data_IF_293650091275
#
_entry.id   IF_293650091275
#
_cell.length_a   1.000
_cell.length_b   1.000
_cell.length_c   1.000
_cell.angle_alpha   90.00
_cell.angle_beta   90.00
_cell.angle_gamma   90.00
#
_symmetry.space_group_name_H-M   'P 1'
#
loop_
_entity.id
_entity.type
_entity.pdbx_description
1 polymer ?
#
# COMPACT_ATOMS: atom_id res chain seq x y z
N UNK A 1 -51.70 -45.39 23.98
CA UNK A 1 -50.51 -44.20 23.96
C UNK A 1 -49.73 -44.19 22.65
N UNK A 2 -49.31 -45.71 22.48
CA UNK A 2 -48.37 -45.94 21.08
C UNK A 2 -49.18 -45.34 19.97
N UNK A 3 -50.47 -45.25 19.53
CA UNK A 3 -51.13 -44.69 18.47
C UNK A 3 -50.98 -42.96 17.99
N UNK A 4 -51.10 -42.47 19.41
CA UNK A 4 -50.50 -41.26 19.60
C UNK A 4 -49.21 -40.79 19.49
N UNK A 5 -47.88 -41.27 19.45
CA UNK A 5 -46.80 -40.95 19.91
C UNK A 5 -46.09 -42.05 18.02
N UNK A 6 -46.58 -43.14 17.01
CA UNK A 6 -46.88 -42.44 15.69
C UNK A 6 -47.21 -41.38 14.46
N UNK A 7 -48.70 -41.22 15.39
CA UNK A 7 -48.98 -39.96 14.92
C UNK A 7 -48.36 -38.32 14.42
N UNK A 8 -47.53 -38.39 16.03
CA UNK A 8 -46.72 -37.42 15.94
C UNK A 8 -45.42 -37.44 15.16
N UNK A 9 -44.84 -38.70 15.03
CA UNK A 9 -43.50 -39.25 14.82
C UNK A 9 -43.64 -38.85 13.08
N UNK A 10 -44.84 -39.13 12.38
CA UNK A 10 -45.25 -39.43 11.46
C UNK A 10 -44.95 -37.58 11.01
N UNK A 11 -45.77 -36.40 11.53
CA UNK A 11 -45.82 -35.33 11.50
C UNK A 11 -44.34 -34.59 11.61
N UNK A 12 -43.56 -35.27 12.64
CA UNK A 12 -42.17 -34.52 12.68
C UNK A 12 -41.81 -34.73 11.39
N UNK A 13 -41.59 -36.21 10.89
CA UNK A 13 -40.90 -36.88 9.59
C UNK A 13 -40.76 -36.23 8.85
N UNK A 14 -42.67 -35.58 7.82
CA UNK A 14 -43.02 -34.78 7.17
C UNK A 14 -42.38 -33.25 6.82
N UNK A 15 -42.43 -32.90 8.23
CA UNK A 15 -41.83 -31.26 8.21
C UNK A 15 -40.42 -31.48 8.26
N UNK A 16 -39.82 -32.65 8.49
CA UNK A 16 -37.85 -32.94 8.34
C UNK A 16 -37.67 -33.06 6.82
N UNK A 17 -38.76 -33.79 5.99
CA UNK A 17 -38.85 -33.57 4.77
C UNK A 17 -38.73 -32.20 4.02
N UNK A 18 -39.55 -31.23 4.59
CA UNK A 18 -40.09 -30.11 3.92
C UNK A 18 -38.61 -29.26 4.73
N UNK A 19 -38.28 -29.17 5.61
CA UNK A 19 -37.33 -28.20 5.46
C UNK A 19 -35.98 -28.65 5.31
N UNK A 20 -35.64 -30.22 4.53
CA UNK A 20 -34.89 -31.11 4.29
C UNK A 20 -34.61 -30.41 2.32
N UNK A 21 -35.81 -30.07 1.84
CA UNK A 21 -35.91 -29.91 1.37
C UNK A 21 -35.72 -27.81 0.72
N UNK A 22 -36.10 -27.42 1.70
CA UNK A 22 -35.79 -26.08 1.66
C UNK A 22 -34.46 -25.56 1.62
N UNK A 23 -33.77 -26.17 2.71
CA UNK A 23 -32.46 -26.21 2.49
C UNK A 23 -31.62 -26.80 1.69
N UNK A 24 -32.07 -28.03 1.01
CA UNK A 24 -31.35 -27.86 -0.13
C UNK A 24 -31.58 -26.87 -1.75
N UNK A 25 -32.78 -26.34 -1.69
CA UNK A 25 -33.25 -25.37 -2.60
C UNK A 25 -32.34 -24.22 -2.37
N UNK A 26 -31.77 -23.60 -1.37
CA UNK A 26 -31.10 -22.65 -0.85
C UNK A 26 -30.09 -22.62 -0.98
N UNK A 27 -29.56 -24.33 -0.30
CA UNK A 27 -27.73 -24.38 -0.84
C UNK A 27 -27.58 -24.20 -2.47
N UNK A 28 -28.02 -24.80 -3.61
CA UNK A 28 -27.96 -24.49 -4.78
C UNK A 28 -28.30 -23.20 -5.51
N UNK A 29 -28.97 -22.14 -4.69
CA UNK A 29 -29.56 -20.84 -5.26
C UNK A 29 -28.08 -19.98 -4.63
N UNK A 30 -27.17 -20.50 -3.51
CA UNK A 30 -26.22 -19.56 -3.64
C UNK A 30 -25.01 -19.54 -4.26
N UNK A 31 -24.78 -21.02 -4.96
CA UNK A 31 -23.91 -21.37 -5.88
C UNK A 31 -23.87 -20.30 -7.21
N UNK A 32 -25.04 -19.94 -7.67
CA UNK A 32 -25.17 -19.02 -8.66
C UNK A 32 -23.99 -17.73 -9.08
N UNK A 33 -24.89 -17.02 -7.88
CA UNK A 33 -24.62 -15.79 -7.84
C UNK A 33 -22.42 -15.68 -7.19
N UNK A 34 -22.40 -16.79 -6.40
CA UNK A 34 -20.93 -17.04 -5.94
C UNK A 34 -19.97 -16.52 -7.66
N UNK A 35 -20.12 -17.83 -8.57
CA UNK A 35 -19.32 -17.78 -9.86
C UNK A 35 -19.62 -16.90 -10.54
N UNK A 36 -20.48 -15.74 -10.95
CA UNK A 36 -20.86 -14.39 -11.42
C UNK A 36 -19.55 -12.94 -10.83
N UNK A 37 -19.89 -13.54 -9.87
CA UNK A 37 -19.05 -12.38 -9.06
C UNK A 37 -17.75 -12.73 -8.83
N UNK A 38 -17.04 -13.78 -8.90
CA UNK A 38 -15.79 -14.12 -9.16
C UNK A 38 -15.49 -14.13 -10.62
N UNK A 39 -16.09 -14.44 -11.53
CA UNK A 39 -15.80 -14.11 -13.14
C UNK A 39 -15.48 -12.26 -13.25
N UNK A 40 -16.57 -11.39 -12.32
CA UNK A 40 -16.21 -10.20 -12.78
C UNK A 40 -15.07 -9.40 -12.34
N UNK A 41 -15.01 -9.87 -11.03
CA UNK A 41 -13.90 -9.33 -10.09
C UNK A 41 -12.51 -9.94 -10.20
N UNK A 42 -12.41 -10.72 -11.39
CA UNK A 42 -11.26 -11.34 -11.89
C UNK A 42 -11.27 -10.81 -13.42
N UNK A 43 -12.39 -9.92 -13.90
CA UNK A 43 -11.69 -9.07 -15.07
C UNK A 43 -11.63 -8.03 -14.90
N UNK A 44 -12.25 -6.95 -13.60
CA UNK A 44 -11.58 -6.40 -12.86
C UNK A 44 -10.16 -6.20 -12.86
N UNK A 45 -9.45 -7.25 -11.91
CA UNK A 45 -8.32 -7.42 -11.76
C UNK A 45 -7.20 -7.57 -12.77
N UNK A 46 -7.50 -7.94 -13.68
CA UNK A 46 -7.03 -8.65 -15.26
C UNK A 46 -6.98 -6.79 -15.92
N UNK A 47 -7.78 -5.79 -15.46
CA UNK A 47 -8.30 -4.42 -15.98
C UNK A 47 -7.02 -3.46 -15.49
N UNK A 48 -7.03 -3.81 -14.04
CA UNK A 48 -6.04 -3.15 -13.00
C UNK A 48 -4.54 -3.17 -13.25
N UNK A 49 -4.35 -4.99 -13.69
CA UNK A 49 -3.29 -5.15 -13.94
C UNK A 49 -2.46 -4.71 -15.35
N UNK A 50 -3.52 -4.81 -16.56
CA UNK A 50 -3.44 -3.85 -17.58
C UNK A 50 -2.94 -2.66 -17.43
N UNK A 51 -3.99 -1.77 -16.54
CA UNK A 51 -3.53 -0.07 -16.59
C UNK A 51 -2.28 -0.20 -16.01
N UNK A 52 -1.49 -1.00 -14.59
CA UNK A 52 -0.54 -0.89 -14.23
C UNK A 52 1.08 -0.94 -15.04
N UNK A 53 0.33 -1.80 -16.44
CA UNK A 53 1.56 -2.04 -17.32
C UNK A 53 1.66 -1.02 -18.26
N UNK A 54 0.87 -0.61 -18.51
CA UNK A 54 0.93 1.19 -19.00
C UNK A 54 2.14 1.94 -18.18
N UNK A 55 2.93 1.47 -17.70
CA UNK A 55 3.95 2.91 -17.44
C UNK A 55 4.54 4.18 -18.63
N UNK A 56 4.71 4.99 -17.86
CA UNK A 56 5.00 6.29 -18.47
C UNK A 56 6.86 5.49 -18.62
N UNK A 57 7.71 6.53 -19.94
CA UNK A 57 9.00 6.59 -19.95
C UNK A 57 9.49 7.07 -18.45
N UNK A 58 10.58 6.70 -17.50
CA UNK A 58 10.70 8.09 -16.40
C UNK A 58 11.61 9.30 -16.95
N UNK A 59 11.19 9.94 -16.89
CA UNK A 59 11.64 11.54 -17.08
C UNK A 59 13.06 11.64 -16.97
N UNK A 60 13.97 12.35 -17.89
CA UNK A 60 15.35 12.42 -17.86
C UNK A 60 15.80 12.98 -16.23
N UNK A 61 15.09 13.56 -15.46
CA UNK A 61 15.63 14.82 -14.64
C UNK A 61 15.49 13.57 -13.65
N UNK A 62 14.96 12.38 -13.11
CA UNK A 62 15.35 11.26 -12.74
C UNK A 62 16.02 10.28 -12.42
N UNK A 63 16.13 10.28 -14.21
CA UNK A 63 17.84 9.50 -14.36
C UNK A 63 18.75 9.96 -14.18
N UNK A 64 19.02 10.91 -14.29
CA UNK A 64 20.10 12.45 -14.14
C UNK A 64 20.11 12.28 -12.55
N UNK A 65 19.18 12.17 -11.90
CA UNK A 65 18.90 12.63 -10.32
C UNK A 65 20.57 11.59 -9.57
N UNK A 66 21.35 12.56 -8.44
CA UNK A 66 22.88 12.38 -8.10
C UNK A 66 22.36 10.91 -7.30
N UNK A 67 22.52 9.97 -7.73
CA UNK A 67 23.01 9.05 -6.69
C UNK A 67 23.89 8.55 -5.03
N UNK A 68 25.50 9.32 -5.48
CA UNK A 68 25.51 9.71 -4.48
C UNK A 68 26.71 11.12 -4.03
N UNK A 69 27.11 11.20 -2.73
CA UNK A 69 27.51 12.67 -2.59
C UNK A 69 28.28 13.29 -3.49
N UNK A 70 29.44 12.77 -4.08
CA UNK A 70 30.81 12.81 -5.15
C UNK A 70 29.73 13.84 -6.78
N UNK A 71 28.28 13.27 -6.77
CA UNK A 71 28.07 13.78 -7.90
C UNK A 71 27.32 15.30 -7.56
N UNK A 72 27.27 15.76 -6.17
CA UNK A 72 26.84 17.14 -5.74
C UNK A 72 27.76 18.25 -6.00
N UNK A 73 27.93 18.76 -6.49
CA UNK A 73 28.72 19.93 -7.18
C UNK A 73 28.66 20.94 -6.21
N UNK A 74 29.38 21.90 -5.61
CA UNK A 74 29.21 23.23 -4.84
C UNK A 74 28.88 23.66 -4.24
N UNK A 75 27.79 22.29 -3.28
CA UNK A 75 27.47 22.30 -1.87
C UNK A 75 27.92 21.54 -0.66
N UNK A 76 28.82 21.81 -0.70
CA UNK A 76 29.50 20.94 0.66
C UNK A 76 29.45 21.39 1.79
N UNK A 77 29.04 22.88 2.23
CA UNK A 77 28.94 23.18 3.75
C UNK A 77 27.68 23.06 3.82
N UNK A 78 26.65 22.91 3.06
CA UNK A 78 25.11 22.88 3.17
C UNK A 78 24.64 21.07 3.02
N UNK A 79 25.64 20.71 2.75
CA UNK A 79 25.69 18.69 3.01
C UNK A 79 26.40 18.62 4.21
N UNK A 80 27.12 19.70 4.65
CA UNK A 80 28.11 19.03 6.00
C UNK A 80 26.49 19.52 7.01
N UNK A 81 26.10 20.67 6.78
CA UNK A 81 24.84 20.66 7.86
C UNK A 81 23.67 20.16 7.77
N UNK A 82 23.57 19.57 6.40
CA UNK A 82 22.31 19.07 6.76
C UNK A 82 22.86 17.67 7.32
N UNK A 83 24.22 16.72 6.86
CA UNK A 83 24.33 15.50 7.55
C UNK A 83 23.83 15.85 9.21
N UNK A 84 24.61 16.67 9.67
CA UNK A 84 24.40 17.16 10.98
C UNK A 84 23.09 17.38 11.71
N UNK A 85 22.60 17.87 10.82
CA UNK A 85 21.08 17.87 11.38
C UNK A 85 20.31 16.59 11.19
N UNK A 86 20.42 15.79 10.30
CA UNK A 86 19.60 14.55 10.14
C UNK A 86 20.20 13.30 10.78
N UNK A 87 21.38 13.11 11.04
CA UNK A 87 22.40 12.14 10.83
C UNK A 87 22.41 11.83 12.73
N UNK A 88 22.06 13.02 13.50
CA UNK A 88 22.07 12.55 15.21
C UNK A 88 21.36 11.83 15.65
N UNK A 89 20.96 11.95 16.86
CA UNK A 89 19.92 10.31 17.81
C UNK A 89 18.74 11.50 17.52
N UNK A 90 18.60 13.08 17.69
CA UNK A 90 17.77 13.38 17.75
C UNK A 90 17.37 14.29 16.41
N UNK A 91 17.42 13.73 15.08
CA UNK A 91 16.95 14.78 14.20
C UNK A 91 16.40 15.65 14.06
N UNK A 92 16.82 17.09 13.20
CA UNK A 92 15.82 18.67 13.57
C UNK A 92 15.04 18.54 12.32
N UNK A 93 14.08 19.00 12.07
CA UNK A 93 13.45 19.76 10.94
C UNK A 93 13.96 21.02 10.79
N UNK A 94 14.14 20.63 9.73
CA UNK A 94 15.19 21.87 8.24
C UNK A 94 14.41 22.24 7.20
N UNK A 95 14.64 23.52 6.78
CA UNK A 95 14.12 24.50 6.17
C UNK A 95 15.44 24.73 4.41
N UNK A 96 15.37 24.02 3.68
CA UNK A 96 16.54 23.87 2.77
C UNK A 96 15.58 24.43 1.55
N UNK A 97 16.38 26.03 1.06
CA UNK A 97 15.74 27.35 -0.03
C UNK A 97 16.35 27.11 -0.86
N UNK A 98 16.02 28.23 -1.78
CA UNK A 98 17.27 28.49 -2.89
C UNK A 98 16.35 28.11 -4.53
N UNK A 99 17.35 28.72 -5.38
CA UNK A 99 16.64 28.32 -6.62
C UNK A 99 16.25 27.03 -7.42
N UNK A 100 15.28 27.01 -8.13
CA UNK A 100 14.63 25.74 -8.73
C UNK A 100 15.98 24.81 -9.72
N UNK A 101 15.71 23.45 -10.04
CA UNK A 101 16.52 22.84 -10.08
C UNK A 101 18.53 22.63 -9.74
N UNK A 102 19.01 23.29 -8.36
CA UNK A 102 20.21 23.00 -7.73
C UNK A 102 20.16 21.67 -6.79
N UNK A 103 19.52 20.93 -6.50
CA UNK A 103 19.54 19.62 -5.80
C UNK A 103 19.01 19.62 -4.48
N UNK A 104 18.46 20.40 -3.96
CA UNK A 104 18.16 20.57 -2.89
C UNK A 104 17.26 19.39 -2.55
N UNK A 105 16.41 18.45 -3.02
CA UNK A 105 15.66 17.33 -2.88
C UNK A 105 16.69 16.22 -3.29
N UNK A 106 17.37 16.38 -3.97
CA UNK A 106 18.37 15.05 -4.14
C UNK A 106 19.45 15.03 -2.94
N UNK A 107 20.06 16.51 -2.37
CA UNK A 107 20.89 16.24 -1.36
C UNK A 107 20.14 16.23 0.03
N UNK A 108 18.76 16.02 0.29
CA UNK A 108 17.57 15.24 1.22
C UNK A 108 17.78 13.87 1.12
N UNK A 109 17.25 13.66 0.38
CA UNK A 109 17.49 12.05 -0.42
C UNK A 109 18.66 11.30 -0.10
N UNK A 110 19.78 12.06 -0.35
CA UNK A 110 21.06 11.11 -0.57
C UNK A 110 21.63 11.41 1.32
N UNK A 111 21.20 12.33 2.10
CA UNK A 111 21.60 12.39 3.25
C UNK A 111 20.62 11.59 4.39
N UNK A 112 19.32 11.23 3.90
CA UNK A 112 18.46 10.36 4.27
C UNK A 112 18.97 8.64 4.44
N UNK A 113 19.63 8.27 2.96
CA UNK A 113 20.49 7.13 2.74
C UNK A 113 21.12 6.88 3.69
N UNK A 114 22.43 8.19 4.10
CA UNK A 114 23.47 7.82 5.18
C UNK A 114 22.95 7.96 6.20
N UNK A 115 21.90 8.73 6.33
CA UNK A 115 21.38 8.36 8.23
C UNK A 115 20.58 6.96 7.88
N UNK A 116 19.81 6.83 7.70
CA UNK A 116 19.62 5.11 7.40
C UNK A 116 20.79 4.12 7.78
N UNK A 117 22.08 4.60 7.29
CA UNK A 117 23.49 3.70 7.80
C UNK A 117 23.63 4.12 9.15
N UNK A 118 23.71 5.21 9.74
CA UNK A 118 24.13 5.61 11.15
C UNK A 118 23.12 5.06 12.11
N UNK A 119 23.93 4.14 12.66
CA UNK A 119 23.64 3.49 13.91
C UNK A 119 22.98 4.74 14.94
N UNK A 120 23.68 6.04 15.17
CA UNK A 120 22.93 6.73 16.17
C UNK A 120 21.80 7.55 15.54
N UNK A 121 21.15 7.30 14.13
CA UNK A 121 20.07 8.04 13.83
C UNK A 121 18.62 7.04 14.10
N UNK A 122 17.87 7.53 14.09
CA UNK A 122 16.58 6.80 14.17
C UNK A 122 16.05 6.20 13.27
N UNK A 123 16.89 6.28 11.70
CA UNK A 123 15.87 5.99 10.65
C UNK A 123 16.54 4.64 10.62
N UNK A 124 15.29 3.88 10.33
CA UNK A 124 15.54 2.70 10.01
C UNK A 124 15.81 2.06 8.89
N UNK A 125 16.49 1.49 8.53
CA UNK A 125 16.85 0.80 6.88
C UNK A 125 15.47 0.63 6.03
N UNK A 126 14.59 0.35 6.22
CA UNK A 126 12.96 0.46 5.69
C UNK A 126 12.70 2.11 5.74
N UNK A 127 13.73 3.06 5.67
CA UNK A 127 12.65 4.27 6.05
C UNK A 127 12.50 4.75 4.94
N UNK A 128 11.57 5.09 4.43
CA UNK A 128 10.65 5.61 3.12
C UNK A 128 10.94 7.54 3.14
N UNK A 129 11.85 7.59 2.06
CA UNK A 129 11.51 9.09 1.51
C UNK A 129 10.15 9.46 1.02
N UNK A 130 9.60 10.10 1.88
CA UNK A 130 8.04 10.62 1.55
C UNK A 130 8.48 12.35 0.92
N UNK A 131 8.15 12.61 -0.19
CA UNK A 131 8.29 13.78 -1.00
C UNK A 131 6.44 14.03 -1.07
N UNK A 132 5.97 15.17 -0.36
CA UNK A 132 4.63 15.80 -0.84
C UNK A 132 4.47 17.39 -1.26
N UNK A 133 3.69 17.65 -2.47
CA UNK A 133 3.79 18.48 -2.94
C UNK A 133 2.89 19.32 -1.76
N UNK A 134 3.26 20.91 -1.60
CA UNK A 134 3.19 21.65 -0.64
C UNK A 134 1.16 21.90 -0.99
N UNK A 135 0.72 21.52 -1.80
CA UNK A 135 -0.48 22.46 -2.65
C UNK A 135 -1.27 20.57 -1.71
N UNK A 136 -0.83 19.65 -1.85
CA UNK A 136 -1.96 18.79 -1.36
C UNK A 136 -1.75 18.40 -0.14
N UNK A 137 -0.81 19.02 1.25
CA UNK A 137 -0.91 19.28 2.16
C UNK A 137 -1.53 19.55 3.09
N UNK A 138 -2.44 20.59 2.22
CA UNK A 138 -3.68 21.66 2.68
C UNK A 138 -5.06 21.42 3.62
N UNK A 139 -4.95 19.89 3.79
CA UNK A 139 -6.63 19.29 4.84
C UNK A 139 -6.59 19.43 5.96
#
# INVERSE_FOLDING_TARGET
MDYAVNVISLIQFFFAIVIGFYFLNLLRSQQGNKVAVERESKKEMDKLQRMREVSLTEPLSEKTRPQTFAEIVGQEEGLKALRAALCGPNPQHVLIYGPPGIGKTAAARLVLEEAKRNPLSPFNLSAKFIEMDACTARF
#
